data_IF_329438441058
#
_entry.id   IF_329438441058
#
_cell.length_a   1.000
_cell.length_b   1.000
_cell.length_c   1.000
_cell.angle_alpha   90.00
_cell.angle_beta   90.00
_cell.angle_gamma   90.00
#
_symmetry.space_group_name_H-M   'P 1'
#
loop_
_entity.id
_entity.type
_entity.pdbx_description
1 polymer ?
#
# COMPACT_ATOMS: atom_id res chain seq x y z
N UNK A 1 -5.10 -28.94 10.81
CA UNK A 1 -4.53 -28.43 9.51
C UNK A 1 -3.30 -28.59 9.98
N UNK A 2 -2.21 -29.21 9.27
CA UNK A 2 -0.90 -29.02 10.09
C UNK A 2 0.30 -27.91 8.92
N UNK A 3 1.59 -27.87 9.35
CA UNK A 3 2.01 -26.57 9.11
C UNK A 3 2.34 -26.42 7.47
N UNK A 4 2.59 -27.64 6.90
CA UNK A 4 2.25 -27.08 5.30
C UNK A 4 0.93 -26.86 4.71
N UNK A 5 -0.35 -26.85 5.25
CA UNK A 5 -1.54 -26.41 4.95
C UNK A 5 -1.59 -25.19 5.27
N UNK A 6 -1.02 -24.69 6.25
CA UNK A 6 -0.96 -23.17 6.73
C UNK A 6 -0.46 -22.81 5.45
N UNK A 7 1.08 -23.42 5.43
CA UNK A 7 2.02 -22.29 4.46
C UNK A 7 1.05 -22.59 3.05
N UNK A 8 0.79 -23.22 2.60
CA UNK A 8 0.07 -23.21 1.16
C UNK A 8 -1.16 -22.51 1.24
N UNK A 9 -1.90 -22.10 2.37
CA UNK A 9 -2.83 -21.12 2.56
C UNK A 9 -2.21 -19.48 2.35
N UNK A 10 -1.34 -19.59 2.96
CA UNK A 10 0.18 -18.03 2.81
C UNK A 10 0.34 -17.66 1.65
N UNK A 11 0.91 -18.85 0.87
CA UNK A 11 1.17 -18.83 -0.17
C UNK A 11 0.01 -18.37 -1.59
N UNK A 12 -0.93 -18.93 -1.26
CA UNK A 12 -2.54 -18.40 -1.80
C UNK A 12 -3.13 -16.92 -1.43
N UNK A 13 -2.60 -16.69 -0.26
CA UNK A 13 -2.97 -15.32 0.03
C UNK A 13 -2.15 -14.05 -0.28
N UNK A 14 -0.77 -14.54 -0.41
CA UNK A 14 0.15 -13.91 -0.98
C UNK A 14 -0.06 -13.40 -2.16
N UNK A 15 -0.18 -14.45 -3.33
CA UNK A 15 0.06 -14.06 -4.66
C UNK A 15 -1.37 -13.36 -4.71
N UNK A 16 -2.36 -13.25 -4.15
CA UNK A 16 -3.53 -12.22 -3.96
C UNK A 16 -3.08 -11.00 -3.55
N UNK A 17 -2.61 -10.78 -2.48
CA UNK A 17 -1.42 -9.96 -1.90
C UNK A 17 -0.83 -9.09 -3.28
N UNK A 18 0.54 -10.15 -3.78
CA UNK A 18 0.93 -9.15 -5.08
C UNK A 18 0.07 -8.85 -6.00
N UNK A 19 -0.58 -9.34 -6.76
CA UNK A 19 -1.86 -8.54 -7.66
C UNK A 19 -2.47 -7.50 -7.51
N UNK A 20 -2.94 -7.21 -6.40
CA UNK A 20 -3.77 -6.15 -5.58
C UNK A 20 -2.33 -5.26 -5.31
N UNK A 21 -1.28 -5.46 -5.21
CA UNK A 21 -0.60 -4.37 -4.72
C UNK A 21 0.16 -3.98 -6.33
N UNK A 22 -0.08 -4.80 -7.28
CA UNK A 22 0.52 -4.54 -8.59
C UNK A 22 -0.82 -3.49 -8.95
N UNK A 23 -1.97 -3.57 -8.84
CA UNK A 23 -2.82 -3.11 -9.21
C UNK A 23 -2.51 -1.93 -8.81
N UNK A 24 -2.76 -1.78 -7.57
CA UNK A 24 -2.47 -0.49 -6.59
C UNK A 24 -1.10 0.74 -6.94
N UNK A 25 -0.06 0.02 -7.60
CA UNK A 25 0.92 0.45 -8.39
C UNK A 25 0.99 1.83 -9.41
N UNK A 26 -0.06 1.10 -10.15
CA UNK A 26 -0.45 1.04 -11.23
C UNK A 26 -1.14 2.39 -11.73
N UNK A 27 -2.11 2.35 -10.50
CA UNK A 27 -2.64 3.58 -9.59
C UNK A 27 -2.04 5.03 -9.04
N UNK A 28 -0.55 3.84 -8.56
CA UNK A 28 0.43 5.30 -8.22
C UNK A 28 1.33 5.88 -8.81
N UNK A 29 1.62 5.43 -10.14
CA UNK A 29 2.28 5.73 -11.57
C UNK A 29 1.23 6.51 -11.90
N UNK A 30 -0.07 6.29 -12.40
CA UNK A 30 -1.10 7.58 -12.98
C UNK A 30 -1.24 8.96 -11.65
N UNK A 31 -1.17 8.83 -10.53
CA UNK A 31 -0.90 9.94 -9.41
C UNK A 31 0.19 10.39 -9.90
N UNK A 32 1.40 10.02 -9.93
CA UNK A 32 2.92 10.63 -9.96
C UNK A 32 2.76 11.02 -11.57
N UNK A 33 1.95 10.87 -12.62
CA UNK A 33 2.13 11.57 -13.76
C UNK A 33 1.09 12.98 -13.89
N UNK A 34 0.09 12.67 -13.15
CA UNK A 34 -0.84 13.98 -12.85
C UNK A 34 -0.01 14.89 -11.67
N UNK A 35 0.52 14.37 -11.11
CA UNK A 35 1.44 15.29 -9.87
C UNK A 35 2.46 16.36 -11.23
N UNK A 36 3.05 15.22 -11.87
CA UNK A 36 4.43 15.75 -12.83
C UNK A 36 3.68 16.98 -13.68
N UNK A 37 2.44 16.80 -14.22
CA UNK A 37 1.66 17.83 -15.05
C UNK A 37 0.99 19.03 -13.98
N UNK A 38 0.74 18.72 -13.09
CA UNK A 38 0.13 19.87 -12.22
C UNK A 38 0.84 20.63 -10.87
N UNK A 39 2.26 19.94 -11.29
CA UNK A 39 3.57 20.41 -10.32
C UNK A 39 3.47 20.52 -8.69
N UNK A 40 2.85 19.44 -8.64
CA UNK A 40 2.51 19.14 -7.01
C UNK A 40 3.05 18.34 -6.57
N UNK A 41 3.12 18.18 -5.03
CA UNK A 41 4.01 17.31 -4.21
C UNK A 41 3.87 16.15 -4.07
N UNK A 42 4.87 15.55 -3.73
CA UNK A 42 4.55 13.88 -4.13
C UNK A 42 4.01 13.56 -2.69
N UNK A 43 4.75 14.18 -1.30
CA UNK A 43 4.17 14.07 0.28
C UNK A 43 3.15 14.77 0.02
N UNK A 44 1.89 13.89 0.68
CA UNK A 44 0.92 14.69 1.10
C UNK A 44 0.75 14.00 2.82
N UNK A 45 0.36 14.81 4.24
CA UNK A 45 0.75 13.73 5.04
C UNK A 45 -0.67 13.40 5.67
N UNK A 46 -1.45 14.63 5.06
CA UNK A 46 -3.28 14.37 5.14
C UNK A 46 -3.46 13.71 4.82
N UNK A 47 -3.00 13.54 3.63
CA UNK A 47 -3.88 12.17 2.79
C UNK A 47 -3.49 11.05 3.27
N UNK A 48 -2.60 10.45 3.61
CA UNK A 48 -1.85 9.63 4.51
C UNK A 48 -2.39 9.45 5.53
N UNK A 49 -2.63 10.24 6.18
CA UNK A 49 -3.61 9.90 7.12
C UNK A 49 -4.89 9.61 7.21
N UNK A 50 -5.99 9.84 6.50
CA UNK A 50 -6.56 9.64 5.96
C UNK A 50 -6.78 8.44 5.02
N UNK A 51 -6.13 7.99 4.66
CA UNK A 51 -5.55 6.42 4.32
C UNK A 51 -5.46 5.27 5.55
N UNK A 52 -4.52 5.21 6.78
CA UNK A 52 -4.23 4.75 7.86
C UNK A 52 -5.59 4.62 8.82
N UNK A 53 -6.33 5.84 8.54
CA UNK A 53 -7.51 5.64 9.49
C UNK A 53 -8.76 4.73 8.75
N UNK A 54 -8.96 4.84 7.34
CA UNK A 54 -9.72 4.06 6.54
C UNK A 54 -9.14 2.66 6.97
N UNK A 55 -7.53 1.95 7.06
CA UNK A 55 -7.37 0.94 6.93
C UNK A 55 -7.53 -0.01 8.37
N UNK A 56 -7.57 0.87 9.30
CA UNK A 56 -7.57 0.46 11.00
C UNK A 56 -9.20 0.30 11.01
N UNK A 57 -9.86 1.34 10.26
CA UNK A 57 -11.72 1.25 10.29
C UNK A 57 -12.08 0.13 9.91
N UNK A 58 -11.23 -0.86 8.94
CA UNK A 58 -11.82 -1.94 7.55
C UNK A 58 -11.04 -3.45 8.56
N UNK A 59 -10.41 -2.95 9.84
CA UNK A 59 -9.96 -4.40 10.75
C UNK A 59 -10.75 -4.52 11.45
N UNK A 60 -11.14 -5.75 10.75
CA UNK A 60 -12.45 -7.04 11.62
C UNK A 60 -11.28 -7.03 13.24
N UNK A 61 -10.63 -7.95 12.89
CA UNK A 61 -10.05 -8.47 14.11
C UNK A 61 -9.27 -7.20 14.53
N UNK A 62 -9.69 -6.55 15.65
CA UNK A 62 -9.33 -5.72 16.44
C UNK A 62 -7.51 -5.85 16.90
N UNK A 63 -7.36 -7.14 16.94
CA UNK A 63 -5.47 -7.61 17.55
C UNK A 63 -4.66 -7.28 16.33
N UNK A 64 -5.24 -7.49 15.06
CA UNK A 64 -4.06 -7.00 13.80
C UNK A 64 -4.43 -5.62 13.33
N UNK A 65 -5.03 -4.81 13.99
CA UNK A 65 -5.06 -3.10 13.49
C UNK A 65 -3.33 -2.88 13.70
N UNK A 66 -3.15 -3.05 14.61
CA UNK A 66 -1.86 -1.89 14.85
C UNK A 66 -0.41 -2.92 13.30
N UNK A 67 -0.70 -4.22 13.40
CA UNK A 67 0.45 -4.72 12.89
C UNK A 67 -0.09 -4.36 10.60
N UNK A 68 -1.02 -4.28 10.61
CA UNK A 68 -1.95 -3.99 9.19
C UNK A 68 -1.53 -2.26 9.00
N UNK A 69 -1.97 -1.66 9.66
CA UNK A 69 -1.75 -0.13 9.59
C UNK A 69 -0.65 0.10 9.67
N UNK A 70 0.84 -0.85 10.51
CA UNK A 70 2.04 -0.25 10.07
C UNK A 70 2.57 -1.19 8.93
N UNK A 71 1.64 -1.71 7.85
CA UNK A 71 2.16 -2.37 7.03
C UNK A 71 1.84 -1.42 5.69
N UNK A 72 0.68 -0.71 5.62
CA UNK A 72 0.07 0.18 5.17
C UNK A 72 1.44 1.35 4.90
N UNK A 73 1.69 1.83 6.19
CA UNK A 73 2.50 2.97 6.62
C UNK A 73 4.15 2.97 5.36
N UNK A 74 4.56 1.47 5.81
CA UNK A 74 5.82 1.62 4.54
C UNK A 74 5.32 1.25 3.14
N UNK A 75 4.10 0.61 2.97
CA UNK A 75 3.89 0.22 1.35
C UNK A 75 3.55 1.97 0.60
N UNK A 76 3.13 3.26 1.43
CA UNK A 76 2.83 4.30 1.31
C UNK A 76 4.64 4.99 1.12
N UNK A 77 5.81 4.66 2.35
CA UNK A 77 6.71 4.87 1.86
C UNK A 77 7.35 4.50 0.34
N UNK A 78 7.27 3.15 0.27
CA UNK A 78 7.69 2.95 -0.97
C UNK A 78 6.85 3.27 -2.09
N UNK A 79 5.63 3.81 -2.17
CA UNK A 79 5.04 4.51 -3.21
C UNK A 79 5.62 5.76 -3.08
N UNK A 80 5.74 6.42 -2.36
CA UNK A 80 6.69 7.56 -2.49
C UNK A 80 7.52 7.92 -3.04
N UNK A 81 7.91 6.64 -2.68
CA UNK A 81 9.81 6.40 -3.63
C UNK A 81 9.99 6.01 -5.11
N UNK A 82 8.95 5.37 -5.18
CA UNK A 82 8.46 5.35 -6.52
C UNK A 82 7.64 6.12 -7.60
N UNK A 83 7.29 7.12 -7.18
CA UNK A 83 6.83 8.91 -7.26
C UNK A 83 7.81 9.59 -7.72
N UNK A 84 8.75 9.26 -6.43
CA UNK A 84 10.13 10.15 -6.67
C UNK A 84 11.38 9.78 -7.53
N UNK A 85 11.01 8.66 -7.71
CA UNK A 85 12.01 8.14 -8.74
C UNK A 85 11.78 8.16 -10.48
N UNK A 86 10.42 8.21 -10.33
CA UNK A 86 9.88 8.67 -11.77
C UNK A 86 9.62 10.18 -12.12
N UNK A 87 9.35 10.71 -11.48
CA UNK A 87 9.60 12.35 -11.35
C UNK A 87 10.99 12.74 -11.22
N UNK A 88 11.78 12.18 -10.98
CA UNK A 88 13.59 12.57 -11.37
C UNK A 88 14.08 12.21 -12.63
N UNK A 89 13.07 11.54 -13.69
CA UNK A 89 13.37 11.16 -14.68
C UNK A 89 12.61 11.97 -16.01
#
# INVERSE_FOLDING_TARGET
MNLEEIRTQIDETDQALTALLEQRMALVLKIAEFKKEHHAIVFDPAREQVVLDKVADRVKNKTYTQTIVSTYKDLMAHSRQFQNDFLKK
#
